data_IF_190673326396
#
_entry.id   IF_190673326396
#
_cell.length_a   1.000
_cell.length_b   1.000
_cell.length_c   1.000
_cell.angle_alpha   90.00
_cell.angle_beta   90.00
_cell.angle_gamma   90.00
#
_symmetry.space_group_name_H-M   'P 1'
#
loop_
_entity.id
_entity.type
_entity.pdbx_description
1 polymer ?
#
# COMPACT_ATOMS: atom_id res chain seq x y z
N UNK A 1 -4.47 -1.79 -2.38
CA UNK A 1 -4.73 -0.49 -2.23
C UNK A 1 -4.72 1.00 -2.65
N UNK A 2 -5.02 1.72 -2.98
CA UNK A 2 -4.72 3.37 -3.61
C UNK A 2 -5.40 3.73 -2.41
N UNK A 3 -3.86 4.55 -2.19
CA UNK A 3 -4.45 6.39 -1.13
C UNK A 3 -4.26 6.95 -1.65
N UNK A 4 -5.25 8.44 -1.50
CA UNK A 4 -5.17 9.70 -2.02
C UNK A 4 -4.87 10.17 -0.76
N UNK A 5 -2.92 10.69 -0.77
CA UNK A 5 -2.29 11.38 0.45
C UNK A 5 -2.19 13.32 0.38
N UNK A 6 -2.78 13.86 1.38
CA UNK A 6 -3.17 14.87 1.26
C UNK A 6 -2.03 15.41 2.62
N UNK A 7 -1.01 15.91 1.83
CA UNK A 7 -0.14 16.38 3.20
C UNK A 7 -0.47 17.86 4.17
N UNK A 8 -1.50 18.03 3.78
CA UNK A 8 -2.02 19.64 4.42
C UNK A 8 -2.84 19.82 5.48
N UNK A 9 -2.84 19.98 6.41
CA UNK A 9 -3.83 20.04 7.40
C UNK A 9 -5.67 20.98 7.02
N UNK A 10 -5.23 21.93 6.50
CA UNK A 10 -6.36 22.83 6.46
C UNK A 10 -7.12 21.85 5.63
N UNK A 11 -8.55 22.35 5.23
CA UNK A 11 -9.64 22.30 4.48
C UNK A 11 -9.20 23.00 3.01
N UNK A 12 -8.54 21.76 1.96
CA UNK A 12 -7.87 22.59 0.61
C UNK A 12 -8.69 21.86 -0.17
N UNK A 13 -8.50 22.34 -2.02
CA UNK A 13 -8.93 22.12 -2.83
C UNK A 13 -8.51 20.71 -3.32
N UNK A 14 -7.46 20.30 -3.13
CA UNK A 14 -6.81 18.85 -3.00
C UNK A 14 -7.83 18.15 -2.62
N UNK A 15 -8.99 17.83 -1.85
CA UNK A 15 -10.00 17.27 -1.07
C UNK A 15 -11.33 17.22 -1.95
N UNK A 16 -11.55 17.68 -2.85
CA UNK A 16 -12.55 18.21 -3.95
C UNK A 16 -12.05 16.92 -5.41
N UNK A 17 -10.43 17.67 -5.80
CA UNK A 17 -10.17 16.88 -6.40
C UNK A 17 -9.91 15.16 -6.03
N UNK A 18 -9.21 14.96 -5.16
CA UNK A 18 -9.39 13.38 -4.55
C UNK A 18 -10.57 12.67 -4.06
N UNK A 19 -11.69 13.35 -3.69
CA UNK A 19 -13.12 13.04 -3.68
C UNK A 19 -13.48 12.55 -5.30
N UNK A 20 -13.48 13.93 -6.74
CA UNK A 20 -13.46 13.36 -7.68
C UNK A 20 -13.12 12.23 -8.63
N UNK A 21 -11.47 12.20 -8.22
CA UNK A 21 -10.55 11.11 -8.71
C UNK A 21 -10.99 9.34 -7.85
N UNK A 22 -11.80 9.42 -6.96
CA UNK A 22 -12.34 8.33 -6.31
C UNK A 22 -13.76 7.94 -7.21
N UNK A 23 -14.51 8.84 -7.23
CA UNK A 23 -15.79 8.59 -7.79
C UNK A 23 -15.78 8.00 -9.30
N UNK A 24 -14.76 8.87 -10.05
CA UNK A 24 -14.27 8.53 -11.19
C UNK A 24 -14.04 7.44 -11.49
N UNK A 25 -12.89 6.39 -10.44
CA UNK A 25 -12.71 5.26 -10.17
C UNK A 25 -13.09 4.61 -9.47
N UNK A 26 -14.50 4.32 -9.23
CA UNK A 26 -15.34 3.42 -8.47
C UNK A 26 -14.97 2.27 -8.10
N UNK A 27 -14.20 1.79 -9.62
CA UNK A 27 -13.87 0.18 -9.30
C UNK A 27 -12.81 -0.15 -8.57
N UNK A 28 -12.06 0.90 -8.39
CA UNK A 28 -10.96 0.86 -7.46
C UNK A 28 -10.74 0.83 -6.02
N UNK A 29 -10.02 0.46 -5.17
CA UNK A 29 -10.16 0.20 -3.53
C UNK A 29 -9.23 1.53 -3.41
N UNK A 30 -9.88 2.92 -3.29
CA UNK A 30 -9.08 4.12 -2.70
C UNK A 30 -9.82 4.18 -1.58
N UNK A 31 -8.54 4.96 -1.03
CA UNK A 31 -9.09 5.78 0.50
C UNK A 31 -8.47 6.98 0.29
N UNK A 32 -9.38 8.66 0.77
CA UNK A 32 -8.06 9.36 0.92
C UNK A 32 -8.19 9.74 2.62
N UNK A 33 -6.74 9.91 2.41
CA UNK A 33 -6.33 10.20 3.77
C UNK A 33 -5.34 11.72 3.77
N UNK A 34 -5.52 12.55 4.69
CA UNK A 34 -5.06 13.91 5.05
C UNK A 34 -4.63 13.86 6.12
N UNK A 35 -3.49 14.83 6.19
CA UNK A 35 -2.51 15.17 7.28
C UNK A 35 -2.82 15.23 8.35
N UNK A 36 -3.16 15.29 9.44
CA UNK A 36 -3.49 15.50 10.69
C UNK A 36 -5.21 15.30 11.02
N UNK A 37 -5.85 14.53 9.77
CA UNK A 37 -6.96 13.46 10.08
C UNK A 37 -6.56 12.13 10.85
N UNK A 38 -7.71 11.80 11.30
CA UNK A 38 -7.92 10.41 11.77
C UNK A 38 -7.12 9.56 10.72
N UNK A 39 -6.35 8.37 10.89
CA UNK A 39 -6.07 7.07 9.88
C UNK A 39 -6.45 6.08 10.56
N UNK A 40 -7.45 5.18 9.97
CA UNK A 40 -8.10 4.30 10.47
C UNK A 40 -7.14 3.04 10.02
N UNK A 41 -6.04 2.46 10.38
CA UNK A 41 -4.87 1.72 9.85
C UNK A 41 -5.56 0.27 9.58
N UNK A 42 -6.58 -0.67 10.26
CA UNK A 42 -6.89 -1.44 9.82
C UNK A 42 -7.63 -1.73 8.54
N UNK A 43 -7.75 -0.63 8.28
CA UNK A 43 -8.15 -0.99 6.56
C UNK A 43 -7.12 -1.09 5.65
N UNK A 44 -6.10 -0.83 6.00
CA UNK A 44 -4.96 -0.98 5.24
C UNK A 44 -4.58 -1.72 5.49
N UNK A 45 -4.84 -2.49 6.73
CA UNK A 45 -3.62 -3.85 7.44
C UNK A 45 -3.48 -4.98 6.43
N UNK A 46 -4.49 -5.24 4.92
CA UNK A 46 -4.39 -6.91 4.40
C UNK A 46 -3.67 -6.36 3.10
N UNK A 47 -3.44 -5.12 2.61
CA UNK A 47 -3.23 -5.04 1.55
C UNK A 47 -1.95 -4.42 0.75
N UNK A 48 -1.45 -4.64 -0.12
CA UNK A 48 0.00 -3.79 -0.45
C UNK A 48 -0.41 -1.98 -0.94
N UNK A 49 0.41 -1.46 -0.78
CA UNK A 49 -0.32 0.05 -1.00
C UNK A 49 0.35 0.46 -1.78
N UNK A 50 -0.30 1.45 -2.63
CA UNK A 50 0.24 2.74 -3.67
C UNK A 50 -0.24 3.82 -3.18
N UNK A 51 0.83 4.88 -2.55
CA UNK A 51 -0.06 6.09 -2.14
C UNK A 51 0.84 7.11 -3.25
N UNK A 52 -0.29 7.71 -3.67
CA UNK A 52 -0.71 9.32 -4.34
C UNK A 52 -0.52 10.40 -3.23
N UNK A 53 0.76 10.86 -3.02
CA UNK A 53 0.66 11.87 -3.00
C UNK A 53 0.35 13.59 -3.63
N UNK A 54 -1.09 14.24 -3.25
CA UNK A 54 -1.28 14.96 -4.20
C UNK A 54 -0.82 16.34 -3.42
N UNK A 55 -0.74 17.56 -4.55
CA UNK A 55 -0.32 18.65 -4.35
C UNK A 55 -0.62 19.19 -5.66
N UNK A 56 -0.27 21.01 -4.87
CA UNK A 56 0.10 21.66 -6.16
C UNK A 56 1.63 22.16 -6.50
N UNK A 57 1.81 21.82 -7.81
CA UNK A 57 3.42 22.65 -8.07
C UNK A 57 3.42 24.21 -8.30
N UNK A 58 4.51 24.02 -7.54
CA UNK A 58 4.51 25.88 -7.58
C UNK A 58 5.45 26.12 -9.25
N UNK A 59 5.22 27.14 -10.03
CA UNK A 59 5.80 28.16 -10.93
C UNK A 59 6.86 29.49 -10.24
N UNK A 60 7.70 29.09 -9.37
CA UNK A 60 7.90 30.24 -8.52
C UNK A 60 9.67 29.40 -8.34
N UNK A 61 10.64 30.02 -9.26
CA UNK A 61 12.40 29.75 -8.88
C UNK A 61 12.71 29.75 -7.45
N UNK A 62 12.10 30.86 -6.68
CA UNK A 62 12.60 30.44 -5.04
C UNK A 62 11.93 29.59 -4.76
N UNK A 63 10.93 29.25 -4.84
CA UNK A 63 10.41 27.97 -3.78
C UNK A 63 10.19 26.46 -4.81
N UNK A 64 11.15 26.24 -5.79
CA UNK A 64 11.49 25.18 -6.64
C UNK A 64 11.60 23.79 -5.64
N UNK A 65 11.67 23.78 -4.48
CA UNK A 65 11.08 22.68 -3.64
C UNK A 65 10.24 22.88 -2.87
N UNK A 66 9.31 23.40 -2.88
CA UNK A 66 7.94 23.25 -2.32
C UNK A 66 6.87 23.16 -3.12
N UNK A 67 5.55 22.49 -2.64
CA UNK A 67 4.41 22.28 -3.02
C UNK A 67 3.37 23.03 -2.21
N UNK A 68 2.46 23.53 -2.65
CA UNK A 68 0.82 24.11 -1.98
C UNK A 68 -0.48 23.33 -2.42
N UNK A 69 -0.90 23.78 -1.12
CA UNK A 69 -2.67 23.83 -1.47
C UNK A 69 -3.09 25.15 -1.07
N UNK A 70 -4.68 25.24 -1.80
CA UNK A 70 -5.41 26.39 -1.68
C UNK A 70 -6.10 26.43 -0.53
N UNK A 71 -6.43 26.74 0.33
CA UNK A 71 -7.57 26.62 1.33
C UNK A 71 -9.38 27.25 0.48
N UNK A 72 -10.25 26.65 0.84
CA UNK A 72 -11.49 26.86 0.07
C UNK A 72 -11.66 28.04 0.09
N UNK A 73 -11.91 27.87 1.45
CA UNK A 73 -12.43 28.93 2.11
C UNK A 73 -11.94 30.64 2.17
N UNK A 74 -10.48 30.98 2.52
CA UNK A 74 -10.00 31.76 2.07
C UNK A 74 -9.15 32.40 1.12
N UNK A 75 -9.11 31.47 0.18
CA UNK A 75 -7.80 31.92 -0.76
C UNK A 75 -6.53 31.40 -0.96
N UNK A 76 -6.23 31.47 0.31
CA UNK A 76 -4.97 31.91 0.84
C UNK A 76 -4.03 30.70 0.49
N UNK A 77 -2.98 30.47 -0.60
CA UNK A 77 -2.28 29.10 -0.56
C UNK A 77 -1.05 28.80 0.65
N UNK A 78 -0.89 28.03 1.12
CA UNK A 78 0.28 26.88 1.91
C UNK A 78 0.71 26.71 0.96
N UNK A 79 1.99 26.72 1.76
CA UNK A 79 3.17 26.32 1.00
C UNK A 79 4.03 25.79 1.78
N UNK A 80 4.47 24.12 1.19
CA UNK A 80 5.11 22.84 2.19
C UNK A 80 6.49 23.18 1.48
N UNK A 81 8.30 23.02 1.92
CA UNK A 81 9.02 22.52 1.65
C UNK A 81 8.56 20.78 1.62
N UNK A 82 9.37 20.42 0.55
CA UNK A 82 9.42 18.87 0.10
C UNK A 82 10.24 17.61 1.49
N UNK A 83 10.62 18.18 2.38
CA UNK A 83 11.48 18.13 3.82
C UNK A 83 10.05 17.88 4.44
N UNK A 84 9.33 18.71 4.51
CA UNK A 84 8.29 18.86 5.85
C UNK A 84 7.27 17.90 5.33
N UNK A 85 6.83 17.83 3.82
CA UNK A 85 6.18 16.74 3.27
C UNK A 85 6.14 15.43 3.75
N UNK A 86 7.82 14.92 3.45
CA UNK A 86 8.80 13.68 3.82
C UNK A 86 8.36 13.48 5.32
N UNK A 87 8.67 14.64 6.50
CA UNK A 87 8.25 14.14 7.70
C UNK A 87 6.73 13.97 7.84
N UNK A 88 5.90 14.23 7.36
CA UNK A 88 4.52 14.18 7.83
C UNK A 88 3.75 13.04 7.13
N UNK A 89 4.45 12.68 5.85
CA UNK A 89 4.42 11.45 5.36
C UNK A 89 5.07 10.25 6.08
N UNK A 90 6.30 10.58 6.69
CA UNK A 90 7.05 9.44 7.73
C UNK A 90 5.92 9.21 8.65
N UNK A 91 5.32 10.69 9.76
CA UNK A 91 4.36 10.21 10.77
C UNK A 91 2.84 9.90 10.28
N UNK A 92 2.52 9.76 9.29
CA UNK A 92 1.37 9.51 9.13
C UNK A 92 1.57 7.86 8.74
N UNK A 93 2.47 7.37 8.07
CA UNK A 93 2.50 5.97 7.65
C UNK A 93 3.60 5.18 8.02
N UNK A 94 4.07 5.46 9.61
CA UNK A 94 5.52 4.69 9.78
C UNK A 94 4.86 3.12 9.79
N UNK A 95 3.97 3.22 10.66
CA UNK A 95 3.06 2.11 10.82
C UNK A 95 2.89 0.73 9.87
N UNK A 96 2.86 1.45 8.68
CA UNK A 96 2.19 0.74 7.07
C UNK A 96 3.76 0.86 6.24
N UNK A 97 4.85 1.64 6.63
CA UNK A 97 6.15 1.46 6.33
C UNK A 97 5.98 0.38 4.86
N UNK A 98 5.99 -0.79 5.58
CA UNK A 98 6.46 -2.12 5.19
C UNK A 98 5.38 -2.43 3.74
N UNK A 99 4.39 -2.03 3.92
CA UNK A 99 3.36 -2.18 2.81
C UNK A 99 3.33 -1.37 1.88
N UNK A 100 4.10 -0.34 1.97
CA UNK A 100 4.17 1.07 0.93
C UNK A 100 4.82 0.64 -0.09
N UNK A 101 4.90 -0.26 -1.03
CA UNK A 101 5.71 -0.55 -2.33
C UNK A 101 5.96 0.57 -3.59
N UNK A 102 5.03 1.46 -3.63
CA UNK A 102 5.58 2.41 -4.36
C UNK A 102 4.36 3.90 -3.84
N UNK A 103 5.34 4.89 -4.04
CA UNK A 103 5.13 6.52 -3.84
C UNK A 103 4.78 7.39 -4.95
N UNK A 104 4.14 7.77 -5.29
CA UNK A 104 3.96 8.54 -6.52
C UNK A 104 3.74 9.99 -6.08
N UNK A 105 4.39 10.95 -6.42
CA UNK A 105 4.69 12.18 -6.37
C UNK A 105 3.68 12.93 -7.50
N UNK A 106 2.12 13.18 -7.08
CA UNK A 106 1.34 13.09 -7.62
C UNK A 106 0.81 15.03 -8.00
N UNK A 107 1.93 15.71 -8.75
CA UNK A 107 1.49 17.20 -8.57
C UNK A 107 2.28 17.45 -9.97
N UNK A 108 1.27 18.69 -10.49
CA UNK A 108 2.25 19.36 -11.55
C UNK A 108 3.47 20.15 -11.46
N UNK A 109 4.75 19.89 -12.65
CA UNK A 109 5.50 20.47 -12.88
C UNK A 109 6.48 20.69 -14.06
N UNK A 110 6.28 21.80 -14.24
CA UNK A 110 6.87 22.36 -15.58
C UNK A 110 8.01 23.03 -15.89
N UNK A 111 8.55 22.96 -14.80
CA UNK A 111 9.68 23.19 -14.46
C UNK A 111 10.96 22.03 -14.65
N UNK A 112 11.12 21.30 -14.37
CA UNK A 112 12.08 20.59 -15.02
C UNK A 112 12.47 19.56 -13.41
N UNK A 113 12.17 20.21 -12.53
CA UNK A 113 12.70 20.04 -10.83
C UNK A 113 12.53 19.45 -10.32
N UNK A 114 11.30 18.22 -11.00
CA UNK A 114 10.51 17.06 -10.87
C UNK A 114 11.40 15.67 -10.20
N UNK A 115 12.43 15.54 -10.76
CA UNK A 115 13.39 14.58 -10.37
C UNK A 115 14.21 14.99 -9.41
N UNK A 116 14.33 16.43 -8.71
CA UNK A 116 15.21 16.93 -7.76
C UNK A 116 14.18 17.06 -6.14
N UNK A 117 12.57 17.32 -6.81
CA UNK A 117 11.97 17.23 -5.59
C UNK A 117 12.23 15.57 -5.33
N UNK A 118 11.75 14.84 -6.25
CA UNK A 118 11.70 13.15 -5.76
C UNK A 118 12.94 12.58 -4.84
N UNK A 119 13.78 12.94 -5.43
CA UNK A 119 15.45 12.92 -4.48
C UNK A 119 15.37 12.90 -3.18
N UNK A 120 14.79 14.62 -3.06
CA UNK A 120 14.88 15.34 -1.67
C UNK A 120 13.97 14.51 -0.85
N UNK A 121 12.68 14.54 -1.83
CA UNK A 121 11.59 13.47 -0.42
C UNK A 121 12.20 12.01 -0.46
N UNK A 122 13.10 11.39 -1.07
CA UNK A 122 13.35 9.82 -0.59
C UNK A 122 14.38 10.29 -0.01
N UNK A 123 14.99 11.16 0.53
CA UNK A 123 16.51 11.41 0.94
C UNK A 123 15.72 11.61 2.50
N UNK A 124 14.71 11.95 2.90
CA UNK A 124 14.27 12.74 4.33
C UNK A 124 13.02 11.10 4.20
N UNK A 125 13.00 9.88 3.92
CA UNK A 125 12.17 9.04 3.96
C UNK A 125 12.92 7.97 5.08
N UNK A 126 12.16 7.62 6.02
CA UNK A 126 13.35 6.82 6.84
C UNK A 126 13.28 5.33 6.87
N UNK A 127 11.87 5.04 6.70
CA UNK A 127 11.63 3.66 7.21
C UNK A 127 11.20 3.14 5.56
N UNK A 128 10.82 3.95 4.66
CA UNK A 128 10.09 4.13 2.78
C UNK A 128 10.89 2.76 2.22
N UNK A 129 11.15 1.72 2.23
CA UNK A 129 11.70 1.25 0.89
C UNK A 129 10.78 0.64 -0.50
N UNK A 130 10.33 2.26 -0.65
CA UNK A 130 9.75 2.39 -1.75
C UNK A 130 9.45 2.73 -3.13
N UNK A 131 9.06 2.21 -4.09
CA UNK A 131 9.50 3.29 -5.48
C UNK A 131 8.98 4.48 -5.52
N UNK A 132 9.69 5.08 -5.82
CA UNK A 132 9.18 6.71 -6.07
C UNK A 132 9.11 7.04 -7.24
N UNK A 133 7.55 7.38 -7.95
CA UNK A 133 7.32 7.67 -9.34
C UNK A 133 7.20 9.27 -9.14
N UNK A 134 7.88 9.88 -10.32
CA UNK A 134 7.44 11.44 -10.58
C UNK A 134 6.83 11.73 -11.51
N UNK A 135 6.83 12.69 -12.06
CA UNK A 135 5.69 12.97 -13.28
C UNK A 135 6.18 14.46 -14.05
N UNK A 136 6.45 14.61 -15.24
CA UNK A 136 6.43 15.96 -16.11
C UNK A 136 4.64 16.69 -16.26
N UNK A 137 5.36 17.96 -17.05
CA UNK A 137 3.84 18.33 -17.45
C UNK A 137 2.69 18.72 -16.38
N UNK A 138 1.58 19.38 -16.75
CA UNK A 138 0.71 19.94 -16.29
C UNK A 138 -0.32 18.31 -15.72
N UNK A 139 -0.63 17.85 -14.44
CA UNK A 139 -1.02 16.49 -14.69
C UNK A 139 -2.30 16.86 -14.02
N UNK A 140 -3.18 16.09 -14.46
CA UNK A 140 -4.94 16.01 -14.10
C UNK A 140 -4.98 14.85 -13.06
N UNK A 141 -6.59 15.05 -12.84
CA UNK A 141 -7.31 14.02 -12.44
C UNK A 141 -7.84 12.94 -13.32
N UNK A 142 -7.88 11.54 -13.08
CA UNK A 142 -8.55 10.66 -14.20
C UNK A 142 -9.89 11.41 -14.69
N UNK A 143 -9.73 11.30 -16.27
CA UNK A 143 -10.79 11.24 -16.93
C UNK A 143 -11.87 10.71 -16.96
N UNK A 144 -12.61 10.99 -17.67
CA UNK A 144 -14.27 10.12 -17.88
C UNK A 144 -14.03 8.85 -18.34
N UNK A 145 -12.99 8.95 -18.42
CA UNK A 145 -12.00 7.34 -19.27
C UNK A 145 -11.42 6.58 -18.71
N UNK A 146 -11.46 6.54 -17.18
CA UNK A 146 -10.97 5.87 -15.99
C UNK A 146 -9.65 6.32 -16.43
N UNK A 147 -8.74 7.19 -17.69
CA UNK A 147 -7.41 7.10 -17.81
C UNK A 147 -7.00 9.00 -16.94
N UNK A 148 -5.67 8.60 -16.50
CA UNK A 148 -5.01 9.88 -16.48
C UNK A 148 -4.10 10.98 -17.64
N UNK A 149 -4.18 11.92 -17.26
CA UNK A 149 -3.35 12.37 -17.88
C UNK A 149 -2.60 13.55 -17.85
N UNK A 150 -1.00 14.16 -18.52
CA UNK A 150 -0.83 14.81 -18.33
C UNK A 150 -0.29 16.12 -19.66
N UNK A 151 -0.36 17.13 -19.57
CA UNK A 151 0.16 18.23 -20.68
C UNK A 151 1.51 18.50 -20.51
N UNK A 152 1.97 18.13 -21.36
CA UNK A 152 3.59 18.49 -21.43
C UNK A 152 4.30 19.07 -23.10
N UNK A 153 5.16 20.06 -22.74
CA UNK A 153 5.36 20.49 -24.21
C UNK A 153 4.52 20.60 -25.31
N UNK A 154 3.42 21.13 -25.08
CA UNK A 154 2.20 21.44 -25.77
C UNK A 154 1.40 20.06 -26.31
N UNK A 155 1.24 18.54 -25.97
CA UNK A 155 0.97 18.17 -25.92
C UNK A 155 0.49 16.91 -25.03
N UNK A 156 -0.87 16.41 -25.37
CA UNK A 156 -1.34 15.61 -24.52
C UNK A 156 -1.11 14.01 -24.49
N UNK A 157 -0.62 13.91 -22.91
CA UNK A 157 -0.21 12.13 -22.75
C UNK A 157 -0.63 11.38 -21.59
N UNK A 158 -0.74 10.08 -21.97
CA UNK A 158 -1.10 8.99 -20.77
C UNK A 158 -0.28 9.96 -19.71
N UNK A 159 -0.39 9.98 -18.43
CA UNK A 159 0.19 10.09 -17.23
C UNK A 159 2.05 9.21 -17.10
N UNK A 160 1.37 8.11 -17.57
CA UNK A 160 2.47 7.14 -17.22
C UNK A 160 3.30 6.99 -18.51
N UNK A 161 2.96 7.79 -19.47
CA UNK A 161 4.22 8.17 -20.22
C UNK A 161 5.44 9.38 -20.31
N UNK A 162 5.03 10.16 -19.38
CA UNK A 162 5.65 10.97 -18.75
C UNK A 162 5.90 11.18 -17.03
N UNK A 163 5.78 9.66 -16.63
CA UNK A 163 6.40 8.97 -15.61
C UNK A 163 7.70 8.45 -15.42
N UNK A 164 8.89 8.99 -14.47
CA UNK A 164 10.00 8.31 -14.34
C UNK A 164 10.03 7.71 -13.03
N UNK A 165 10.43 6.61 -12.67
CA UNK A 165 11.11 6.57 -11.14
C UNK A 165 12.20 6.33 -10.98
N UNK A 166 12.13 6.97 -9.52
CA UNK A 166 13.48 7.06 -9.01
C UNK A 166 13.56 5.38 -8.71
N UNK A 167 14.78 4.87 -9.40
CA UNK A 167 15.97 3.43 -8.61
C UNK A 167 15.82 3.85 -7.20
N UNK A 168 15.57 3.65 -6.29
CA UNK A 168 16.77 3.45 -5.64
C UNK A 168 17.81 2.51 -5.54
N UNK A 169 19.20 3.15 -5.56
CA UNK A 169 20.33 2.22 -6.04
C UNK A 169 20.25 1.00 -4.69
N UNK A 170 20.03 -0.09 -5.67
CA UNK A 170 20.95 -1.32 -4.60
C UNK A 170 22.42 -1.10 -4.52
N UNK A 171 22.81 -0.24 -3.29
CA UNK A 171 24.23 0.02 -3.11
C UNK A 171 24.84 -1.40 -3.16
N UNK A 172 25.48 -1.76 -3.88
CA UNK A 172 26.17 -3.43 -4.18
C UNK A 172 26.82 -3.18 -2.79
N UNK A 173 27.05 -4.39 -2.38
CA UNK A 173 27.47 -4.85 -0.91
C UNK A 173 28.75 -4.81 -0.80
N UNK A 174 28.97 -3.63 -0.62
CA UNK A 174 30.77 -3.41 -1.09
C UNK A 174 31.04 -2.35 0.07
N UNK A 175 30.56 -2.12 1.24
CA UNK A 175 31.85 -0.92 2.08
C UNK A 175 31.30 -0.98 3.35
N UNK A 176 31.74 -1.81 4.39
CA UNK A 176 32.08 -1.60 5.73
C UNK A 176 30.57 -1.70 6.69
N UNK A 177 29.93 -2.48 7.01
CA UNK A 177 29.17 -2.81 8.26
C UNK A 177 27.81 -1.94 8.69
N UNK A 178 27.99 -0.87 8.22
CA UNK A 178 26.62 0.20 8.59
C UNK A 178 25.16 -0.26 7.73
N UNK A 179 24.63 -1.25 8.86
CA UNK A 179 22.96 -1.47 7.88
C UNK A 179 22.10 -0.27 8.19
N UNK A 180 21.73 0.10 6.96
CA UNK A 180 20.99 1.70 7.09
C UNK A 180 19.71 1.20 7.93
N UNK A 181 18.98 2.03 8.63
CA UNK A 181 17.69 1.60 9.29
C UNK A 181 16.70 1.31 8.23
N UNK A 182 16.54 1.60 6.87
CA UNK A 182 15.89 0.68 5.91
C UNK A 182 16.12 -0.32 5.40
N UNK A 183 17.34 -0.67 5.86
CA UNK A 183 18.34 -2.10 5.15
C UNK A 183 17.74 -3.00 6.47
N UNK A 184 17.70 -2.31 7.46
CA UNK A 184 17.49 -3.13 8.74
C UNK A 184 15.98 -3.60 9.27
N UNK A 185 15.06 -2.43 8.84
CA UNK A 185 13.80 -2.71 9.07
C UNK A 185 13.39 -3.76 7.94
N UNK A 186 13.87 -3.83 6.37
CA UNK A 186 13.86 -4.58 5.39
C UNK A 186 13.63 -6.02 5.90
N UNK A 187 14.85 -6.59 6.15
CA UNK A 187 15.43 -7.45 7.24
C UNK A 187 14.58 -8.11 7.94
N UNK A 188 14.14 -7.44 8.48
CA UNK A 188 13.23 -7.44 9.94
C UNK A 188 11.95 -8.09 9.45
N UNK A 189 11.59 -7.74 8.08
CA UNK A 189 10.61 -7.59 7.68
C UNK A 189 10.33 -8.65 7.08
N UNK A 190 11.60 -9.80 6.40
CA UNK A 190 11.51 -10.68 5.02
C UNK A 190 11.79 -11.62 6.15
N UNK A 191 12.34 -11.82 7.48
CA UNK A 191 12.59 -12.52 8.37
C UNK A 191 11.04 -13.15 9.13
N UNK A 192 10.27 -12.06 9.79
CA UNK A 192 8.94 -11.88 10.25
C UNK A 192 7.81 -12.97 8.65
N UNK A 193 8.41 -12.37 7.32
CA UNK A 193 7.43 -13.11 6.64
C UNK A 193 7.72 -14.31 6.19
N UNK A 194 8.67 -14.82 6.09
CA UNK A 194 9.65 -16.38 6.32
C UNK A 194 9.22 -16.88 7.63
N UNK A 195 8.85 -16.53 9.05
CA UNK A 195 8.51 -17.06 10.19
C UNK A 195 7.34 -17.08 9.47
N UNK A 196 6.05 -16.46 9.44
CA UNK A 196 4.85 -16.44 9.37
C UNK A 196 4.36 -17.56 8.35
N UNK A 197 5.13 -17.56 7.12
CA UNK A 197 5.00 -18.56 5.68
C UNK A 197 5.05 -19.75 6.57
N UNK A 198 6.46 -20.19 7.68
CA UNK A 198 6.40 -21.96 8.34
C UNK A 198 5.66 -21.72 8.81
N UNK A 199 4.79 -21.04 10.01
CA UNK A 199 3.34 -20.68 11.00
C UNK A 199 2.76 -21.05 9.95
N UNK A 200 2.05 -20.79 9.03
CA UNK A 200 0.81 -21.25 8.24
C UNK A 200 1.09 -22.59 7.61
N UNK A 201 2.67 -23.27 6.99
CA UNK A 201 2.45 -24.25 6.72
C UNK A 201 2.10 -25.07 7.78
N UNK A 202 2.54 -25.16 9.01
CA UNK A 202 2.67 -26.06 10.05
C UNK A 202 0.84 -26.10 10.77
N UNK A 203 0.18 -25.20 10.43
CA UNK A 203 -0.69 -24.92 11.05
C UNK A 203 -1.89 -26.02 9.90
N UNK A 204 -1.39 -25.29 8.05
CA UNK A 204 -1.67 -26.32 7.72
C UNK A 204 -1.66 -27.72 8.03
N UNK A 205 -0.73 -28.71 8.06
CA UNK A 205 -0.62 -29.83 8.60
C UNK A 205 -1.15 -30.31 9.78
N UNK A 206 -1.41 -29.08 10.71
CA UNK A 206 -2.35 -29.43 11.69
C UNK A 206 -3.51 -30.02 11.39
N UNK A 207 -4.15 -28.96 11.07
CA UNK A 207 -5.64 -28.83 10.14
C UNK A 207 -5.89 -30.50 9.25
N UNK A 208 -4.85 -30.63 8.65
CA UNK A 208 -4.90 -32.21 7.61
C UNK A 208 -4.77 -32.93 8.51
N UNK A 209 -3.53 -33.30 9.73
CA UNK A 209 -3.59 -34.14 10.64
C UNK A 209 -5.13 -34.70 11.09
N UNK A 210 -5.50 -33.40 11.78
CA UNK A 210 -7.14 -33.09 12.61
C UNK A 210 -8.05 -34.02 12.27
N UNK A 211 -8.35 -33.69 10.41
CA UNK A 211 -9.16 -33.67 9.75
C UNK A 211 -9.21 -35.65 9.33
N UNK A 212 -7.60 -35.93 9.20
CA UNK A 212 -7.46 -37.42 8.68
C UNK A 212 -7.43 -38.49 10.11
N UNK A 213 -7.52 -37.95 11.73
CA UNK A 213 -7.57 -38.46 12.51
C UNK A 213 -9.25 -38.28 13.00
N UNK A 214 -10.10 -37.66 13.11
CA UNK A 214 -11.76 -37.58 12.82
C UNK A 214 -12.28 -38.45 11.56
N UNK A 215 -11.51 -38.39 10.35
CA UNK A 215 -12.33 -39.33 9.45
C UNK A 215 -11.81 -40.76 10.11
N UNK A 216 -10.51 -41.35 10.42
CA UNK A 216 -10.48 -42.17 10.93
C UNK A 216 -11.32 -42.69 12.51
N UNK A 217 -11.83 -41.79 12.74
CA UNK A 217 -12.49 -42.26 13.94
C UNK A 217 -13.75 -42.40 13.53
N UNK A 218 -14.65 -41.65 12.56
CA UNK A 218 -15.70 -41.83 12.30
C UNK A 218 -15.53 -43.07 12.02
N UNK A 219 -14.56 -43.65 10.83
CA UNK A 219 -15.06 -44.70 10.59
C UNK A 219 -14.75 -46.17 11.05
N UNK A 220 -14.00 -45.73 12.34
CA UNK A 220 -13.84 -47.17 13.86
C UNK A 220 -15.39 -46.97 14.05
N UNK A 221 -16.17 -45.95 14.58
CA UNK A 221 -17.40 -45.36 14.85
C UNK A 221 -18.69 -46.63 14.02
N UNK A 222 -18.64 -46.15 12.95
CA UNK A 222 -19.19 -46.92 11.51
C UNK A 222 -19.10 -48.70 11.48
N UNK A 223 -17.43 -49.08 11.76
CA UNK A 223 -17.04 -50.30 11.66
C UNK A 223 -17.55 -51.14 13.11
N UNK A 224 -17.86 -50.61 14.18
CA UNK A 224 -18.24 -50.89 15.07
C UNK A 224 -19.47 -51.11 15.85
N UNK A 225 -20.37 -50.10 14.75
CA UNK A 225 -21.80 -50.81 14.60
C UNK A 225 -22.30 -51.84 13.86
N UNK A 226 -21.36 -52.61 13.03
CA UNK A 226 -21.76 -53.59 12.11
C UNK A 226 -21.67 -54.57 12.55
N UNK A 227 -20.54 -54.91 13.33
CA UNK A 227 -20.17 -56.12 14.14
C UNK A 227 -20.92 -56.49 15.64
N UNK A 228 -22.18 -55.52 16.08
CA UNK A 228 -22.58 -55.54 16.87
C UNK A 228 -23.94 -56.05 16.35
N UNK A 229 -24.30 -56.29 15.22
CA UNK A 229 -25.68 -57.04 15.09
C UNK A 229 -25.56 -58.38 14.42
N UNK A 230 -24.28 -58.98 14.36
CA UNK A 230 -24.09 -60.33 13.58
C UNK A 230 -23.84 -61.63 14.80
N UNK A 231 -23.95 -60.94 16.24
CA UNK A 231 -23.79 -61.92 17.33
C UNK A 231 -25.17 -62.11 17.81
N UNK A 232 -26.16 -62.09 17.54
CA UNK A 232 -27.64 -62.49 18.18
C UNK A 232 -28.58 -63.46 17.19
N UNK A 233 -28.23 -63.73 16.52
CA UNK A 233 -28.94 -64.62 15.44
C UNK A 233 -28.61 -66.07 15.49
N UNK A 234 -27.57 -67.03 15.97
CA UNK A 234 -27.85 -68.15 16.94
C UNK A 234 -28.40 -68.75 18.04
N UNK A 235 -29.48 -68.89 17.44
CA UNK A 235 -30.12 -70.16 19.04
C UNK A 235 -30.38 -70.82 18.34
N UNK A 236 -30.42 -72.19 18.59
CA UNK A 236 -31.23 -73.62 17.80
C UNK A 236 -32.74 -73.81 18.39
N UNK A 237 -33.11 -74.30 17.54
CA UNK A 237 -34.82 -74.18 18.04
C UNK A 237 -34.94 -75.91 18.19
N UNK A 238 -35.58 -76.20 19.17
CA UNK A 238 -36.15 -77.88 19.63
C UNK A 238 -37.55 -77.89 19.29
N UNK A 239 -37.87 -78.99 18.23
CA UNK A 239 -38.99 -78.85 17.89
C UNK A 239 -39.50 -79.87 18.87
N UNK A 240 -40.77 -80.09 19.24
CA UNK A 240 -41.60 -80.87 20.05
C UNK A 240 -42.36 -81.90 18.58
#
# INVERSE_FOLDING_TARGET
>A
MIILYIPFHEENDLIAHALHWKETLNDQNILIVQHGGPIHYKLMEREHLTIYVLAHGIDNLLEHLHLASTCTITKQSTHLGIDKIAERFNSDFVYLHHRIGNIKLYFCNNKGNQQSIAEKFNRHLVLFDAYIDYYAGTIFSPSTNKKKYSYYHGKWYASSNVRKTLYQSKIREDSDDKISIKQLSLLNFLGNAKEKRLDLMCERQKKARHKLLMQRRNEYQKSGSVETQTAESNQPTCLR
#
